data_IF_400627598075
#
_entry.id   IF_400627598075
#
_cell.length_a   1.000
_cell.length_b   1.000
_cell.length_c   1.000
_cell.angle_alpha   90.00
_cell.angle_beta   90.00
_cell.angle_gamma   90.00
#
_symmetry.space_group_name_H-M   'P 1'
#
loop_
_entity.id
_entity.type
_entity.pdbx_description
1 polymer ?
#
# COMPACT_ATOMS: atom_id res chain seq x y z
N UNK A 1 -13.32 -41.34 11.28
CA UNK A 1 -13.49 -40.01 10.52
C UNK A 1 -12.32 -40.19 9.01
N UNK A 2 -13.35 -40.27 7.82
CA UNK A 2 -12.88 -41.18 6.35
C UNK A 2 -12.21 -39.79 5.41
N UNK A 3 -10.84 -40.02 4.85
CA UNK A 3 -10.00 -39.30 4.06
C UNK A 3 -11.33 -38.71 2.85
N UNK A 4 -12.82 -39.25 2.61
CA UNK A 4 -13.48 -38.88 2.26
C UNK A 4 -14.28 -37.53 2.17
N UNK A 5 -14.59 -37.31 3.34
CA UNK A 5 -14.83 -36.07 4.52
C UNK A 5 -13.99 -35.04 4.30
N UNK A 6 -12.40 -35.38 4.51
CA UNK A 6 -11.46 -34.30 4.34
C UNK A 6 -11.43 -33.92 2.85
N UNK A 7 -11.54 -35.08 1.72
CA UNK A 7 -11.22 -34.31 0.76
C UNK A 7 -12.37 -33.31 0.46
N UNK A 8 -14.05 -33.46 0.71
CA UNK A 8 -15.22 -32.24 -0.01
C UNK A 8 -14.90 -31.11 1.02
N UNK A 9 -14.76 -31.40 2.26
CA UNK A 9 -14.57 -29.99 3.38
C UNK A 9 -13.23 -29.39 2.84
N UNK A 10 -12.01 -29.73 2.38
CA UNK A 10 -11.06 -29.10 2.26
C UNK A 10 -11.60 -27.74 0.91
N UNK A 11 -11.60 -28.04 -0.21
CA UNK A 11 -12.20 -27.03 -0.94
C UNK A 11 -13.39 -25.91 -0.62
N UNK A 12 -13.98 -26.30 0.47
CA UNK A 12 -15.05 -25.18 1.25
C UNK A 12 -14.14 -24.69 2.44
N UNK A 13 -13.28 -25.02 2.56
CA UNK A 13 -12.44 -24.15 3.67
C UNK A 13 -10.89 -23.37 3.16
N UNK A 14 -11.09 -23.71 1.82
CA UNK A 14 -10.10 -23.06 1.09
C UNK A 14 -10.62 -22.07 0.33
N UNK A 15 -11.57 -22.28 -0.22
CA UNK A 15 -12.68 -20.91 -0.88
C UNK A 15 -13.03 -19.92 0.24
N UNK A 16 -13.30 -20.08 1.94
CA UNK A 16 -13.58 -19.54 2.49
C UNK A 16 -12.29 -18.55 3.10
N UNK A 17 -11.52 -19.22 3.23
CA UNK A 17 -9.97 -17.77 3.33
C UNK A 17 -9.48 -17.50 2.82
N UNK A 18 -9.76 -17.48 1.46
CA UNK A 18 -8.93 -17.05 0.29
C UNK A 18 -10.46 -15.42 0.20
N UNK A 19 -11.54 -15.57 0.49
CA UNK A 19 -12.46 -14.47 0.28
C UNK A 19 -12.47 -13.83 1.58
N UNK A 20 -11.95 -14.35 2.57
CA UNK A 20 -12.00 -13.56 3.82
C UNK A 20 -10.79 -12.54 3.69
N UNK A 21 -9.49 -13.09 3.86
CA UNK A 21 -7.92 -12.46 3.48
C UNK A 21 -8.85 -10.74 2.10
N UNK A 22 -9.41 -11.46 1.19
CA UNK A 22 -9.87 -10.54 0.25
C UNK A 22 -10.77 -9.49 0.49
N UNK A 23 -12.22 -9.48 1.36
CA UNK A 23 -12.08 -8.87 2.15
C UNK A 23 -11.69 -8.03 3.55
N UNK A 24 -11.14 -8.38 3.57
CA UNK A 24 -10.10 -7.72 5.06
C UNK A 24 -9.16 -6.78 4.30
N UNK A 25 -8.50 -7.14 3.31
CA UNK A 25 -7.58 -6.46 2.36
C UNK A 25 -8.42 -5.35 1.96
N UNK A 26 -9.58 -5.49 1.12
CA UNK A 26 -10.89 -4.43 0.28
C UNK A 26 -11.19 -3.39 1.76
N UNK A 27 -11.51 -3.65 3.02
CA UNK A 27 -12.06 -3.36 3.98
C UNK A 27 -10.75 -2.40 4.46
N UNK A 28 -9.73 -2.68 4.40
CA UNK A 28 -8.43 -1.68 4.65
C UNK A 28 -8.11 -1.26 4.18
N UNK A 29 -8.12 -0.97 2.50
CA UNK A 29 -8.30 -0.32 1.71
C UNK A 29 -9.06 0.93 1.28
N UNK A 30 -10.44 0.74 1.80
CA UNK A 30 -12.20 1.24 1.93
C UNK A 30 -11.40 2.74 3.17
N UNK A 31 -10.77 1.71 4.15
CA UNK A 31 -10.92 2.57 5.65
C UNK A 31 -9.34 3.31 5.69
N UNK A 32 -8.52 3.01 4.76
CA UNK A 32 -7.36 3.71 4.25
C UNK A 32 -7.26 5.36 3.32
N UNK A 33 -8.51 4.88 2.31
CA UNK A 33 -9.12 6.02 1.67
C UNK A 33 -9.58 6.75 2.29
N UNK A 34 -10.98 6.14 3.30
CA UNK A 34 -11.67 7.11 3.80
C UNK A 34 -10.88 8.24 4.70
N UNK A 35 -9.81 7.80 5.37
CA UNK A 35 -8.93 8.66 6.21
C UNK A 35 -8.56 9.81 5.43
N UNK A 36 -7.66 9.29 4.25
CA UNK A 36 -7.01 10.28 3.40
C UNK A 36 -7.83 10.68 3.02
N UNK A 37 -9.27 11.09 2.48
CA UNK A 37 -10.03 11.95 2.13
C UNK A 37 -10.16 12.91 3.05
N UNK A 38 -10.84 12.51 4.56
CA UNK A 38 -10.77 13.25 5.82
C UNK A 38 -9.90 13.57 6.56
N UNK A 39 -8.49 13.50 5.95
CA UNK A 39 -7.48 14.25 6.35
C UNK A 39 -7.22 15.43 5.19
N UNK A 40 -7.68 15.08 3.99
CA UNK A 40 -7.89 16.65 2.87
C UNK A 40 -8.85 17.18 3.43
N UNK A 41 -10.49 16.66 3.33
CA UNK A 41 -11.36 17.55 3.53
C UNK A 41 -11.00 18.28 4.89
N UNK A 42 -10.50 17.90 5.63
CA UNK A 42 -10.66 18.81 7.34
C UNK A 42 -9.66 19.78 7.14
N UNK A 43 -8.65 19.77 6.40
CA UNK A 43 -7.50 21.10 5.39
C UNK A 43 -7.80 21.47 4.56
N UNK A 44 -9.31 21.51 4.05
CA UNK A 44 -9.65 22.33 3.01
C UNK A 44 -9.90 23.55 3.42
N UNK A 45 -9.98 24.86 2.42
CA UNK A 45 -10.61 25.87 3.03
C UNK A 45 -12.15 26.27 2.91
N UNK A 46 -13.07 26.18 3.95
CA UNK A 46 -14.24 26.43 4.35
C UNK A 46 -14.84 25.20 4.43
N UNK A 47 -14.19 23.81 4.84
CA UNK A 47 -14.80 22.97 5.33
C UNK A 47 -14.38 22.63 7.20
N UNK A 48 -14.48 23.57 8.02
CA UNK A 48 -13.69 23.88 9.34
C UNK A 48 -15.05 23.46 9.90
N UNK A 49 -16.28 22.89 9.40
CA UNK A 49 -17.38 22.52 9.91
C UNK A 49 -17.43 21.13 10.15
N UNK A 50 -16.55 20.60 9.30
CA UNK A 50 -17.17 18.84 9.50
C UNK A 50 -16.44 18.18 10.61
N UNK A 51 -17.42 17.57 11.11
CA UNK A 51 -17.63 16.78 12.63
C UNK A 51 -16.42 15.47 12.22
N UNK A 52 -15.24 15.43 11.95
CA UNK A 52 -14.12 14.74 11.71
C UNK A 52 -13.38 14.62 12.48
N UNK A 53 -13.20 13.81 13.24
CA UNK A 53 -11.74 13.61 14.15
C UNK A 53 -10.66 12.89 13.35
N UNK A 54 -9.81 13.60 13.02
CA UNK A 54 -8.72 13.13 11.88
C UNK A 54 -7.75 12.03 13.01
N UNK A 55 -7.72 12.09 14.10
CA UNK A 55 -7.34 11.39 14.95
C UNK A 55 -8.28 9.88 15.16
N UNK A 56 -8.86 9.79 15.27
CA UNK A 56 -10.16 8.74 15.25
C UNK A 56 -10.05 7.99 13.92
N UNK A 57 -10.04 9.23 13.21
CA UNK A 57 -10.19 8.35 11.57
C UNK A 57 -8.74 7.50 11.50
N UNK A 58 -7.85 8.31 12.13
CA UNK A 58 -6.52 7.15 11.52
C UNK A 58 -6.05 6.30 12.61
N UNK A 59 -6.64 6.06 14.07
CA UNK A 59 -6.84 5.09 14.76
C UNK A 59 -7.11 3.85 14.33
N UNK A 60 -8.48 4.60 13.58
CA UNK A 60 -9.73 2.74 12.71
C UNK A 60 -9.22 2.46 11.80
N UNK A 61 -8.75 3.31 10.66
CA UNK A 61 -7.80 2.95 9.73
C UNK A 61 -6.72 2.41 10.29
N UNK A 62 -5.90 2.74 11.09
CA UNK A 62 -4.70 1.74 11.38
C UNK A 62 -4.98 0.73 12.41
N UNK A 63 -6.22 0.52 13.31
CA UNK A 63 -6.66 -1.39 13.74
C UNK A 63 -7.17 -1.73 12.79
N UNK A 64 -8.27 -1.42 11.78
CA UNK A 64 -8.54 -1.78 10.16
C UNK A 64 -7.42 -2.73 9.53
N UNK A 65 -6.43 -1.78 9.79
CA UNK A 65 -5.49 -2.66 8.71
C UNK A 65 -4.60 -3.69 9.28
N UNK A 66 -4.48 -3.31 10.86
CA UNK A 66 -3.56 -4.33 11.51
C UNK A 66 -4.47 -5.58 11.56
N UNK A 67 -5.63 -5.67 11.72
CA UNK A 67 -6.63 -6.67 11.51
C UNK A 67 -6.44 -7.52 10.48
N UNK A 68 -6.89 -6.74 9.45
CA UNK A 68 -6.62 -7.03 8.10
C UNK A 68 -5.49 -7.54 7.65
N UNK A 69 -4.53 -7.11 8.51
CA UNK A 69 -2.49 -8.05 8.06
C UNK A 69 -2.98 -9.36 9.11
N UNK A 70 -3.66 -9.73 10.50
CA UNK A 70 -3.84 -10.47 11.07
C UNK A 70 -4.37 -11.64 10.24
N UNK A 71 -5.65 -11.07 9.70
CA UNK A 71 -6.61 -12.01 8.90
C UNK A 71 -6.30 -12.85 7.84
N UNK A 72 -5.16 -11.70 6.60
CA UNK A 72 -4.19 -12.59 5.45
C UNK A 72 -3.65 -13.31 6.56
N UNK A 73 -2.49 -13.01 7.59
CA UNK A 73 -1.72 -13.83 7.87
C UNK A 73 -1.88 -15.10 8.58
N UNK A 74 -3.23 -15.36 8.85
CA UNK A 74 -3.75 -16.45 9.40
C UNK A 74 -4.54 -17.68 8.30
N UNK A 75 -4.96 -16.90 7.09
CA UNK A 75 -5.78 -17.85 5.93
C UNK A 75 -4.56 -17.69 5.12
N UNK A 76 -3.06 -17.97 5.34
CA UNK A 76 -1.87 -17.79 4.24
C UNK A 76 -1.49 -18.86 4.47
N UNK A 77 -1.35 -19.75 3.18
CA UNK A 77 -0.34 -21.13 2.75
C UNK A 77 1.16 -21.10 3.68
N UNK A 78 1.64 -19.72 3.16
CA UNK A 78 3.18 -19.85 3.46
C UNK A 78 3.31 -19.29 4.95
N UNK A 79 4.01 -20.18 5.69
CA UNK A 79 4.23 -19.97 7.39
C UNK A 79 4.84 -18.69 7.28
N UNK A 80 6.04 -18.27 6.48
CA UNK A 80 7.08 -17.19 6.82
C UNK A 80 6.00 -15.97 6.02
N UNK A 81 5.20 -16.26 5.03
CA UNK A 81 4.31 -14.59 4.85
C UNK A 81 3.38 -14.47 6.08
N UNK A 82 2.71 -15.64 6.45
CA UNK A 82 1.85 -15.49 7.92
C UNK A 82 2.79 -14.59 8.96
N UNK A 83 3.89 -15.29 8.95
CA UNK A 83 4.28 -14.62 10.63
C UNK A 83 4.96 -13.50 10.13
N UNK A 84 5.33 -12.40 9.07
CA UNK A 84 5.69 -11.70 8.43
C UNK A 84 4.53 -10.62 8.83
N UNK A 85 3.57 -11.16 8.13
CA UNK A 85 2.04 -10.23 8.41
C UNK A 85 1.42 -10.53 10.00
N UNK A 86 2.12 -11.61 11.35
CA UNK A 86 1.61 -11.45 12.36
C UNK A 86 2.40 -10.09 12.50
N UNK A 87 3.75 -9.85 12.43
CA UNK A 87 4.80 -9.05 13.04
C UNK A 87 4.22 -7.76 12.55
N UNK A 88 3.72 -7.27 11.33
CA UNK A 88 2.68 -6.14 11.09
C UNK A 88 1.69 -5.98 11.78
N UNK A 89 0.77 -6.84 11.72
CA UNK A 89 -0.71 -6.67 12.34
C UNK A 89 -0.39 -6.54 13.86
N UNK A 90 0.16 -7.61 14.56
CA UNK A 90 0.00 -7.27 16.20
C UNK A 90 0.69 -6.48 16.47
N UNK A 91 2.00 -5.84 16.09
CA UNK A 91 2.68 -4.60 16.38
C UNK A 91 2.35 -3.17 15.82
N UNK A 92 1.37 -3.33 15.25
CA UNK A 92 0.45 -2.20 14.49
C UNK A 92 -0.42 -2.45 15.74
N UNK A 93 -1.26 -2.79 16.20
CA UNK A 93 -1.87 -2.89 17.17
C UNK A 93 -1.59 -2.60 18.17
N UNK A 94 -0.48 -3.13 18.71
CA UNK A 94 0.03 -2.51 20.20
C UNK A 94 0.86 -1.10 19.74
N UNK A 95 0.91 -0.51 18.93
CA UNK A 95 1.52 1.27 18.21
C UNK A 95 0.38 2.06 18.60
N UNK A 96 -1.27 1.75 18.88
CA UNK A 96 -1.78 2.15 19.09
C UNK A 96 -2.60 2.50 20.39
N UNK A 97 -1.65 1.13 21.48
CA UNK A 97 -2.02 1.43 22.61
C UNK A 97 -0.81 1.78 23.62
N UNK A 98 0.42 2.07 23.08
CA UNK A 98 1.36 2.36 23.50
C UNK A 98 2.63 3.20 23.05
N UNK A 99 3.03 4.12 23.14
CA UNK A 99 3.92 5.04 22.27
C UNK A 99 5.27 4.55 22.72
N UNK A 100 5.67 3.61 23.89
CA UNK A 100 7.01 2.85 23.51
C UNK A 100 7.35 1.80 23.12
N UNK A 101 6.04 1.33 22.45
CA UNK A 101 5.81 0.40 21.33
C UNK A 101 6.63 1.14 20.25
N UNK A 102 6.29 2.10 19.73
CA UNK A 102 6.63 2.90 18.49
C UNK A 102 8.03 1.99 17.68
N UNK A 103 9.24 2.04 18.37
CA UNK A 103 10.24 1.58 18.10
C UNK A 103 10.27 0.23 17.97
N UNK A 104 9.55 -0.91 18.61
CA UNK A 104 9.66 -1.90 18.62
C UNK A 104 8.67 -2.39 17.19
N UNK A 105 7.42 -1.72 16.90
CA UNK A 105 6.57 -1.72 15.96
C UNK A 105 7.24 -1.31 14.58
N UNK A 106 7.90 -0.28 14.61
CA UNK A 106 8.73 0.62 13.35
C UNK A 106 9.24 -0.85 12.95
N UNK A 107 10.27 -1.60 13.57
CA UNK A 107 11.22 -2.97 13.34
C UNK A 107 10.56 -3.61 12.97
N UNK A 108 9.35 -4.46 13.72
CA UNK A 108 8.52 -5.48 13.40
C UNK A 108 8.22 -5.38 12.13
N UNK A 109 7.07 -3.93 11.57
CA UNK A 109 6.90 -4.08 10.08
C UNK A 109 8.20 -4.02 9.44
N UNK A 110 9.09 -3.20 9.34
CA UNK A 110 10.22 -3.06 8.12
C UNK A 110 10.59 -4.72 8.19
N UNK A 111 10.51 -5.57 9.24
CA UNK A 111 11.72 -6.81 9.31
C UNK A 111 9.93 -8.01 8.60
N UNK A 112 8.93 -7.74 9.14
CA UNK A 112 7.80 -8.43 8.53
C UNK A 112 8.02 -8.13 7.47
N UNK A 113 7.87 -7.27 7.03
CA UNK A 113 7.55 -6.65 5.23
C UNK A 113 8.43 -7.48 4.37
N UNK A 114 9.60 -7.46 5.44
CA UNK A 114 10.77 -7.84 4.39
C UNK A 114 11.31 -9.00 4.57
N UNK A 115 10.66 -10.30 5.28
CA UNK A 115 10.62 -11.43 5.12
C UNK A 115 10.15 -11.55 4.26
N UNK A 116 8.68 -10.92 3.95
CA UNK A 116 7.23 -11.67 3.28
C UNK A 116 7.71 -10.80 1.61
N UNK A 117 8.40 -9.87 1.41
CA UNK A 117 9.12 -9.79 0.22
C UNK A 117 10.68 -10.81 -0.14
N UNK A 118 11.22 -11.15 0.70
CA UNK A 118 12.42 -12.35 0.24
C UNK A 118 11.48 -13.05 -0.15
N UNK A 119 10.88 -13.79 0.46
CA UNK A 119 9.64 -15.27 0.20
C UNK A 119 9.03 -15.56 -1.07
N UNK A 120 8.42 -13.73 -1.76
CA UNK A 120 8.06 -14.07 -2.45
C UNK A 120 9.01 -13.46 -4.04
N UNK A 121 9.60 -12.96 -3.13
CA UNK A 121 11.12 -12.03 -4.78
C UNK A 121 11.83 -13.63 -5.21
N UNK A 122 11.36 -14.82 -4.45
CA UNK A 122 12.07 -15.98 -5.45
C UNK A 122 11.26 -16.43 -6.55
N UNK A 123 9.86 -15.65 -6.34
CA UNK A 123 9.48 -15.84 -7.67
C UNK A 123 8.88 -14.87 -8.43
N UNK A 124 9.41 -13.64 -8.26
CA UNK A 124 8.72 -12.64 -8.81
C UNK A 124 10.57 -12.39 -10.29
N UNK A 125 9.46 -11.73 -11.32
CA UNK A 125 10.07 -11.42 -12.12
C UNK A 125 11.81 -10.26 -11.88
N UNK A 126 12.03 -9.92 -12.40
CA UNK A 126 13.34 -8.89 -12.09
C UNK A 126 12.63 -7.54 -11.79
N UNK A 127 11.58 -7.10 -12.80
CA UNK A 127 11.02 -5.95 -12.92
C UNK A 127 10.31 -6.02 -11.50
N UNK A 128 9.40 -6.92 -11.25
CA UNK A 128 8.37 -6.87 -9.82
C UNK A 128 9.25 -6.72 -8.97
N UNK A 129 10.47 -7.39 -8.71
CA UNK A 129 11.62 -7.76 -7.71
C UNK A 129 12.01 -6.35 -7.30
N UNK A 130 12.81 -5.48 -8.53
CA UNK A 130 12.74 -4.17 -8.13
C UNK A 130 11.65 -3.28 -7.71
N UNK A 131 10.69 -3.44 -8.24
CA UNK A 131 9.54 -2.14 -7.45
C UNK A 131 9.40 -2.98 -5.81
N UNK A 132 9.44 -4.64 -5.80
CA UNK A 132 9.49 -4.42 -4.45
C UNK A 132 10.09 -4.12 -3.51
N UNK A 133 11.67 -3.89 -3.99
CA UNK A 133 12.64 -3.80 -2.90
C UNK A 133 12.64 -2.32 -3.12
N UNK A 134 12.28 -1.52 -3.97
CA UNK A 134 12.00 0.40 -3.57
C UNK A 134 11.01 0.37 -2.64
N UNK A 135 9.59 -0.32 -2.70
CA UNK A 135 8.62 -0.37 -1.61
C UNK A 135 9.13 -0.73 -0.49
N UNK A 136 10.06 -1.50 -0.37
CA UNK A 136 10.13 -1.66 1.33
C UNK A 136 11.53 -1.29 1.39
N UNK A 137 12.72 -0.88 0.81
CA UNK A 137 13.55 0.56 0.82
C UNK A 137 12.48 1.73 1.24
N UNK A 138 11.53 2.57 0.24
CA UNK A 138 11.30 3.20 1.14
C UNK A 138 10.38 3.04 2.37
N UNK A 139 9.55 2.13 2.97
CA UNK A 139 8.87 1.43 4.18
C UNK A 139 10.01 1.53 5.00
N UNK A 140 11.74 1.27 4.67
CA UNK A 140 12.28 1.52 5.65
C UNK A 140 12.72 2.87 5.86
N UNK A 141 13.77 3.25 5.08
CA UNK A 141 14.32 4.47 4.92
C UNK A 141 12.70 5.49 5.46
N UNK A 142 11.27 5.59 5.36
CA UNK A 142 10.54 6.19 5.88
C UNK A 142 10.48 6.15 7.43
N UNK A 143 10.50 4.69 7.83
CA UNK A 143 10.36 4.52 9.25
C UNK A 143 11.68 5.23 10.15
N UNK A 144 12.16 5.22 9.35
CA UNK A 144 14.22 5.53 9.69
C UNK A 144 13.86 7.46 10.24
N UNK A 145 13.40 7.81 8.92
CA UNK A 145 13.11 9.44 9.13
C UNK A 145 11.82 9.99 9.87
N UNK A 146 10.88 9.21 10.09
CA UNK A 146 10.08 9.70 11.25
C UNK A 146 9.70 9.11 12.55
N UNK A 147 10.09 7.46 12.29
CA UNK A 147 10.06 7.24 14.07
C UNK A 147 11.33 6.70 14.55
N UNK A 148 12.12 6.98 13.71
CA UNK A 148 13.82 6.57 14.26
C UNK A 148 14.24 7.85 14.36
N UNK A 149 13.53 9.01 13.97
CA UNK A 149 14.18 10.65 14.24
C UNK A 149 15.46 10.73 13.13
N UNK A 150 15.47 10.19 12.30
CA UNK A 150 16.39 10.54 11.29
C UNK A 150 16.02 11.37 10.16
N UNK A 151 15.45 12.61 10.27
CA UNK A 151 14.79 13.67 9.61
C UNK A 151 15.29 14.18 8.24
N UNK A 152 16.94 13.62 8.31
CA UNK A 152 17.39 14.56 6.85
C UNK A 152 17.10 13.10 5.93
N UNK A 153 16.46 12.24 6.01
CA UNK A 153 16.29 11.34 5.03
C UNK A 153 14.17 11.87 4.74
N UNK A 154 14.00 12.52 5.10
CA UNK A 154 12.42 12.87 4.57
C UNK A 154 12.30 12.50 2.61
N UNK A 155 13.59 13.71 2.32
CA UNK A 155 13.17 13.94 1.08
C UNK A 155 13.15 12.25 0.52
N UNK A 156 14.69 11.84 0.87
CA UNK A 156 14.54 10.40 0.20
C UNK A 156 13.60 9.69 0.33
N UNK A 157 13.26 9.25 1.49
CA UNK A 157 12.13 8.75 2.08
C UNK A 157 10.56 8.78 1.06
N UNK A 158 10.56 10.12 0.79
CA UNK A 158 9.15 10.84 -0.75
C UNK A 158 10.04 10.35 -1.64
N UNK A 159 10.94 10.28 -2.07
CA UNK A 159 10.95 10.07 -3.47
C UNK A 159 11.11 8.18 -3.62
N UNK A 160 11.66 7.71 -3.15
CA UNK A 160 11.83 6.23 -3.21
C UNK A 160 10.10 5.62 -3.24
N UNK A 161 9.61 6.70 -1.93
CA UNK A 161 7.92 5.65 -1.76
C UNK A 161 7.47 6.10 -3.53
N UNK A 162 7.38 7.45 -4.04
CA UNK A 162 6.99 7.81 -4.80
C UNK A 162 7.31 7.16 -5.99
N UNK A 163 8.62 6.92 -6.35
CA UNK A 163 9.31 5.66 -7.11
C UNK A 163 8.36 4.67 -7.00
N UNK A 164 8.21 3.70 -6.14
CA UNK A 164 7.97 2.71 -5.80
C UNK A 164 6.32 2.02 -5.97
N UNK A 165 5.99 3.32 -5.90
CA UNK A 165 4.42 3.66 -5.99
C UNK A 165 4.00 3.60 -7.83
N UNK A 166 5.48 4.61 -8.22
CA UNK A 166 5.28 4.42 -9.82
C UNK A 166 5.66 3.19 -10.84
N UNK A 167 6.44 2.22 -10.29
CA UNK A 167 6.71 0.96 -10.49
C UNK A 167 5.27 0.00 -10.12
N UNK A 168 4.63 0.42 -9.60
CA UNK A 168 3.30 -1.03 -9.11
C UNK A 168 2.53 -1.15 -10.80
N UNK A 169 2.78 -0.58 -11.97
CA UNK A 169 2.24 -1.20 -12.94
C UNK A 169 2.77 -2.30 -13.58
N UNK A 170 4.01 -2.59 -12.23
CA UNK A 170 4.56 -4.33 -12.53
C UNK A 170 3.94 -5.57 -12.42
N UNK A 171 2.88 -5.08 -11.62
CA UNK A 171 1.79 -6.34 -10.72
C UNK A 171 0.89 -6.37 -11.60
N UNK A 172 0.37 -5.17 -12.99
CA UNK A 172 -0.63 -5.25 -13.49
C UNK A 172 -0.99 -5.48 -15.14
N UNK A 173 0.31 -4.96 -15.52
CA UNK A 173 0.71 -4.73 -16.98
C UNK A 173 1.97 -5.90 -17.06
N UNK A 174 0.97 -7.20 -17.06
CA UNK A 174 1.98 -8.81 -17.02
C UNK A 174 2.27 -9.22 -18.49
N UNK A 175 2.14 -7.80 -19.41
CA UNK A 175 2.86 -8.54 -20.76
C UNK A 175 3.61 -7.05 -21.26
N UNK A 176 4.57 -5.94 -20.47
CA UNK A 176 5.12 -4.92 -21.49
C UNK A 176 5.84 -6.07 -22.87
N UNK A 177 6.30 -6.86 -22.50
CA UNK A 177 7.03 -7.20 -23.65
C UNK A 177 6.47 -8.28 -24.59
N UNK A 178 5.11 -8.25 -24.69
CA UNK A 178 4.13 -8.07 -25.78
C UNK A 178 3.69 -6.66 -26.10
N UNK A 179 3.77 -5.79 -26.78
CA UNK A 179 3.18 -4.47 -27.04
C UNK A 179 1.57 -4.84 -27.55
N UNK A 180 1.45 -6.30 -28.13
CA UNK A 180 0.07 -6.24 -28.34
C UNK A 180 -0.83 -6.91 -27.47
N UNK A 181 -0.39 -7.15 -26.52
CA UNK A 181 -1.42 -7.31 -25.89
C UNK A 181 -1.62 -6.18 -24.03
N UNK A 182 -0.59 -5.00 -24.24
CA UNK A 182 -0.73 -4.06 -23.68
C UNK A 182 -2.12 -3.25 -23.26
N UNK A 183 -2.67 -3.22 -22.15
CA UNK A 183 -3.78 -2.25 -22.05
C UNK A 183 -3.39 -0.59 -22.36
N UNK A 184 -3.73 -0.50 -23.33
CA UNK A 184 -3.49 0.79 -24.13
C UNK A 184 -4.46 1.99 -23.07
N UNK A 185 -5.47 1.05 -22.46
CA UNK A 185 -6.75 1.61 -21.98
C UNK A 185 -5.95 2.60 -20.66
N UNK A 186 -5.39 1.32 -19.26
CA UNK A 186 -5.03 2.04 -18.34
C UNK A 186 -3.68 2.45 -18.81
N UNK A 187 -2.79 2.23 -19.63
CA UNK A 187 -1.15 3.34 -20.18
C UNK A 187 -2.15 5.24 -20.43
N UNK A 188 -3.09 5.16 -21.33
CA UNK A 188 -3.50 6.25 -21.55
C UNK A 188 -4.33 7.15 -20.06
N UNK A 189 -5.05 6.18 -19.31
CA UNK A 189 -5.21 6.63 -18.03
C UNK A 189 -4.15 7.39 -17.18
N UNK A 190 -3.21 6.54 -17.21
CA UNK A 190 -1.90 6.78 -16.02
C UNK A 190 -0.96 8.55 -16.80
N UNK A 191 -0.96 8.29 -18.27
CA UNK A 191 -0.53 9.69 -18.83
C UNK A 191 -1.71 10.34 -18.77
N UNK A 192 -2.46 10.63 -18.18
CA UNK A 192 -3.87 11.34 -18.58
C UNK A 192 -3.31 11.84 -16.89
N UNK A 193 -3.59 11.12 -15.74
CA UNK A 193 -3.22 11.39 -14.85
C UNK A 193 -1.89 12.22 -14.26
N UNK A 194 -0.97 11.60 -15.05
CA UNK A 194 0.85 12.04 -14.96
C UNK A 194 0.27 13.83 -15.67
N UNK A 195 -0.21 14.11 -16.63
CA UNK A 195 -0.61 15.53 -17.51
C UNK A 195 -1.75 16.28 -16.92
N UNK A 196 -2.64 15.75 -16.03
CA UNK A 196 -3.37 16.51 -15.09
C UNK A 196 -2.63 17.01 -13.53
N UNK A 197 -1.62 16.14 -13.24
CA UNK A 197 -0.87 16.30 -11.69
C UNK A 197 0.23 17.29 -12.33
N UNK A 198 0.67 17.15 -13.29
CA UNK A 198 1.52 18.14 -13.82
C UNK A 198 0.82 19.66 -14.53
N UNK A 199 0.45 19.49 -14.66
CA UNK A 199 -0.36 20.90 -15.28
C UNK A 199 -1.26 21.46 -13.47
N UNK A 200 -1.46 20.97 -12.82
CA UNK A 200 -2.31 21.55 -12.06
C UNK A 200 -1.19 21.58 -10.95
N UNK A 201 -0.19 20.91 -10.90
CA UNK A 201 1.23 21.27 -9.55
C UNK A 201 1.64 22.62 -10.41
N UNK A 202 1.98 23.07 -11.79
CA UNK A 202 1.94 24.34 -12.33
C UNK A 202 1.46 25.47 -12.56
N UNK A 203 0.39 24.80 -12.13
CA UNK A 203 -0.79 26.01 -12.32
C UNK A 203 -1.49 26.88 -10.73
N UNK A 204 -1.23 25.74 -10.05
CA UNK A 204 -1.53 25.81 -8.54
C UNK A 204 -0.67 24.76 -8.05
N UNK A 205 0.77 25.48 -7.46
CA UNK A 205 1.75 24.96 -6.75
C UNK A 205 1.57 24.90 -5.46
N UNK A 206 1.02 25.68 -4.69
CA UNK A 206 0.92 26.16 -3.14
C UNK A 206 -0.39 24.54 -2.55
N UNK A 207 -1.19 25.10 -3.91
CA UNK A 207 -2.40 23.71 -3.34
C UNK A 207 -1.91 22.37 -3.39
N UNK A 208 -1.36 22.35 -4.66
CA UNK A 208 -0.76 21.00 -5.07
C UNK A 208 0.50 20.49 -4.06
N UNK A 209 1.29 21.62 -3.20
CA UNK A 209 1.88 21.21 -2.54
C UNK A 209 1.35 21.05 -1.17
N UNK A 210 0.69 21.49 -0.73
CA UNK A 210 -0.59 21.09 0.64
C UNK A 210 -1.17 19.84 0.33
N UNK A 211 -1.69 19.83 -0.70
CA UNK A 211 -2.34 18.31 -0.94
C UNK A 211 -1.50 16.92 -0.84
N UNK A 212 -0.17 17.10 -1.54
CA UNK A 212 1.07 16.11 -1.58
C UNK A 212 1.11 16.01 -0.02
N UNK A 213 1.79 17.34 0.71
CA UNK A 213 2.05 17.00 2.03
C UNK A 213 1.19 16.66 2.93
N UNK A 214 -0.10 16.69 3.11
CA UNK A 214 -1.02 16.55 4.11
C UNK A 214 -1.96 15.13 3.86
N UNK A 215 -1.70 15.17 2.32
CA UNK A 215 -2.78 13.82 1.91
C UNK A 215 -1.55 12.56 2.12
N UNK A 216 -0.55 12.42 1.30
CA UNK A 216 0.79 11.57 1.20
C UNK A 216 1.87 11.93 2.08
N UNK A 217 1.94 13.08 2.82
CA UNK A 217 3.36 13.03 3.33
C UNK A 217 4.55 13.46 2.46
N UNK A 218 4.09 13.37 1.68
CA UNK A 218 5.41 13.54 0.45
C UNK A 218 6.87 15.21 1.20
N UNK A 219 7.59 15.25 0.71
CA UNK A 219 8.35 16.42 1.43
C UNK A 219 9.73 16.34 0.40
N UNK A 220 9.81 17.52 -0.02
CA UNK A 220 11.28 17.75 -0.91
C UNK A 220 11.56 17.06 -2.29
N UNK A 221 10.47 16.44 -2.40
CA UNK A 221 10.33 15.44 -3.90
C UNK A 221 10.06 16.28 -5.22
N UNK A 222 10.49 16.19 -6.24
CA UNK A 222 10.45 17.14 -7.73
C UNK A 222 8.48 16.56 -7.81
N UNK A 223 8.00 17.52 -8.57
CA UNK A 223 6.93 17.08 -9.23
C UNK A 223 6.34 16.55 -10.00
N UNK A 224 7.51 16.35 -11.16
CA UNK A 224 7.93 15.03 -12.11
C UNK A 224 7.43 13.56 -11.44
N UNK A 225 7.91 13.69 -10.33
CA UNK A 225 7.70 12.26 -9.14
C UNK A 225 7.02 12.01 -8.52
N UNK A 226 6.14 12.80 -8.79
CA UNK A 226 4.65 13.09 -8.33
C UNK A 226 3.85 12.79 -9.07
N UNK A 227 3.73 12.83 -10.09
CA UNK A 227 3.19 12.76 -11.37
C UNK A 227 2.75 11.53 -11.56
N UNK A 228 4.60 11.10 -12.04
CA UNK A 228 4.87 9.53 -12.06
C UNK A 228 4.64 8.76 -11.23
N UNK A 229 4.31 8.97 -10.02
CA UNK A 229 3.58 8.01 -8.68
C UNK A 229 1.90 7.86 -9.13
N UNK A 230 1.44 8.94 -9.47
CA UNK A 230 0.14 8.90 -9.64
C UNK A 230 -0.14 8.24 -11.22
N UNK A 231 0.38 8.46 -12.35
CA UNK A 231 0.56 7.85 -13.54
C UNK A 231 0.52 6.11 -12.89
N UNK A 232 1.42 5.78 -12.15
CA UNK A 232 1.85 4.55 -11.87
C UNK A 232 -0.07 3.70 -11.38
N UNK A 233 -0.01 3.98 -10.07
CA UNK A 233 -1.33 4.16 -9.37
C UNK A 233 -2.40 3.97 -10.31
N UNK A 234 -2.73 5.29 -11.14
CA UNK A 234 -3.62 4.82 -11.96
C UNK A 234 -3.78 4.04 -13.09
N UNK A 235 -2.89 4.02 -13.89
CA UNK A 235 -2.15 2.70 -14.78
C UNK A 235 -2.58 1.21 -13.80
N UNK A 236 -1.96 1.07 -13.21
CA UNK A 236 -2.58 -0.20 -12.15
C UNK A 236 -3.89 -0.18 -11.77
N UNK A 237 -4.44 0.57 -11.70
CA UNK A 237 -5.72 0.36 -10.58
C UNK A 237 -6.40 0.24 -12.23
N UNK A 238 -6.51 0.61 -13.11
CA UNK A 238 -7.15 0.80 -14.26
C UNK A 238 -7.14 -0.43 -14.89
N UNK A 239 -5.92 -1.13 -14.40
CA UNK A 239 -5.78 -2.59 -15.38
C UNK A 239 -6.22 -3.34 -14.09
N UNK A 240 -6.09 -2.93 -13.03
CA UNK A 240 -6.87 -4.27 -12.15
C UNK A 240 -8.08 -3.96 -12.38
N UNK A 241 -8.76 -2.85 -12.47
CA UNK A 241 -10.20 -2.85 -12.33
C UNK A 241 -11.06 -3.05 -13.38
N UNK A 242 -10.29 -3.42 -14.79
CA UNK A 242 -10.84 -3.46 -15.99
C UNK A 242 -10.30 -5.40 -16.14
N UNK A 243 -9.93 -5.76 -15.62
CA UNK A 243 -9.44 -7.54 -15.33
C UNK A 243 -10.12 -8.24 -14.00
N UNK A 244 -10.60 -7.06 -13.69
CA UNK A 244 -11.40 -7.59 -12.30
C UNK A 244 -10.71 -8.19 -11.24
N UNK A 245 -9.19 -7.48 -11.36
CA UNK A 245 -8.38 -8.55 -9.95
C UNK A 245 -8.38 -7.53 -8.58
N UNK A 246 -9.51 -7.41 -8.04
CA UNK A 246 -9.89 -6.80 -6.81
C UNK A 246 -8.70 -6.89 -5.55
N UNK A 247 -8.48 -7.65 -5.73
CA UNK A 247 -6.67 -7.56 -4.94
C UNK A 247 -5.85 -6.90 -4.91
N UNK A 248 -5.24 -6.74 -6.09
CA UNK A 248 -4.70 -5.82 -6.75
C UNK A 248 -4.71 -4.70 -6.42
N UNK A 249 -5.98 -4.45 -6.86
CA UNK A 249 -6.63 -3.07 -6.58
C UNK A 249 -6.48 -2.16 -5.20
N UNK A 250 -6.78 -2.96 -4.31
CA UNK A 250 -6.55 -2.79 -2.89
C UNK A 250 -5.46 -2.65 -2.66
N UNK A 251 -3.86 -3.34 -2.86
CA UNK A 251 -3.03 -3.38 -2.64
C UNK A 251 -2.64 -2.08 -3.14
N UNK A 252 -2.97 -1.56 -4.32
CA UNK A 252 -2.03 -0.54 -4.77
C UNK A 252 -3.25 0.71 -4.04
N UNK A 253 -4.21 0.65 -3.98
CA UNK A 253 -4.59 1.67 -3.14
C UNK A 253 -4.64 1.66 -1.80
N UNK A 254 -4.17 0.60 -0.99
CA UNK A 254 -3.44 0.65 -0.13
C UNK A 254 -1.52 1.54 0.05
N UNK A 255 -1.10 1.28 -0.84
CA UNK A 255 0.31 2.12 -0.75
C UNK A 255 -0.14 3.60 -1.66
N UNK A 256 -0.43 3.88 -2.38
CA UNK A 256 -1.05 5.27 -2.87
C UNK A 256 -1.25 6.00 -2.03
N UNK A 257 -2.93 5.62 -1.29
CA UNK A 257 -3.34 6.04 -0.02
C UNK A 257 -2.49 6.22 1.16
N UNK A 258 -1.94 5.35 1.69
CA UNK A 258 -0.65 5.60 2.38
C UNK A 258 0.03 6.54 2.82
N UNK A 259 0.63 6.48 1.40
CA UNK A 259 1.81 7.93 0.87
C UNK A 259 2.81 7.21 1.53
N UNK A 260 3.62 8.43 1.89
CA UNK A 260 5.12 7.92 2.56
C UNK A 260 5.20 7.55 3.77
N UNK A 261 5.78 6.62 4.61
CA UNK A 261 5.57 5.89 5.53
C UNK A 261 6.55 6.19 6.64
N UNK A 262 6.36 7.69 6.56
CA UNK A 262 6.95 8.43 7.82
C UNK A 262 6.22 8.10 9.16
N UNK A 263 5.28 7.25 9.58
CA UNK A 263 4.69 7.07 10.19
C UNK A 263 4.16 5.68 10.57
N UNK A 264 3.99 4.97 11.42
CA UNK A 264 3.31 3.47 11.75
C UNK A 264 2.08 3.74 11.51
N UNK A 265 0.84 4.60 11.49
CA UNK A 265 -0.25 4.83 10.36
C UNK A 265 -0.52 4.66 8.66
N UNK A 266 1.04 5.10 8.76
CA UNK A 266 0.68 5.23 6.96
C UNK A 266 1.70 3.99 6.56
N UNK A 267 2.71 3.20 7.99
CA UNK A 267 3.43 2.08 7.04
C UNK A 267 2.77 0.82 6.77
N UNK A 268 1.51 0.80 8.09
CA UNK A 268 1.19 -0.81 7.88
C UNK A 268 0.28 -0.45 6.68
N UNK A 269 -0.58 0.31 6.51
CA UNK A 269 -1.51 0.27 5.08
C UNK A 269 -0.02 -0.28 3.57
N UNK A 270 1.08 0.60 4.05
CA UNK A 270 1.63 0.38 2.67
C UNK A 270 2.71 -0.97 2.87
N UNK A 271 2.86 -1.75 4.31
CA UNK A 271 3.23 -3.01 4.44
C UNK A 271 2.19 -4.39 3.81
N UNK A 272 0.98 -4.15 4.23
CA UNK A 272 0.04 -4.60 4.08
C UNK A 272 -0.11 -4.30 2.22
N UNK A 273 -0.30 -3.46 1.82
CA UNK A 273 0.25 -3.14 0.38
C UNK A 273 0.94 -4.04 -0.68
N UNK A 274 2.08 -3.81 -0.10
CA UNK A 274 3.21 -4.43 -0.63
C UNK A 274 3.10 -5.89 -0.64
N UNK A 275 2.32 -6.71 0.44
CA UNK A 275 2.29 -8.10 0.59
C UNK A 275 1.22 -8.39 -0.27
N UNK A 276 0.44 -7.64 -0.52
CA UNK A 276 -1.10 -8.12 -1.76
C UNK A 276 -0.65 -7.99 -2.77
N UNK A 277 0.25 -6.86 -3.04
CA UNK A 277 1.16 -6.84 -4.50
C UNK A 277 1.75 -7.77 -5.27
N UNK A 278 2.79 -8.39 -3.94
CA UNK A 278 3.49 -9.58 -4.29
C UNK A 278 2.65 -10.90 -3.92
N UNK A 279 1.82 -11.36 -3.76
CA UNK A 279 1.18 -12.10 -3.43
C UNK A 279 -0.03 -12.60 -4.71
N UNK A 280 -0.12 -11.66 -5.60
CA UNK A 280 -0.73 -11.53 -6.79
C UNK A 280 -0.37 -12.21 -8.04
N UNK A 281 1.40 -11.61 -7.81
CA UNK A 281 2.32 -12.12 -8.83
C UNK A 281 2.56 -13.02 -8.97
N UNK A 282 3.05 -13.98 -7.80
CA UNK A 282 3.50 -15.65 -7.52
C UNK A 282 2.59 -16.52 -7.57
N UNK A 283 0.98 -15.78 -7.90
CA UNK A 283 -0.04 -16.73 -7.75
C UNK A 283 -0.43 -17.26 -9.58
N UNK A 284 0.48 -16.38 -10.71
CA UNK A 284 0.25 -16.74 -12.01
C UNK A 284 1.85 -17.70 -12.44
#
# INVERSE_FOLDING_TARGET
>A
MTAALQQRVRPLLHGGSHSLANLAVGAAAVAVAVRYFAVLFVNAPGYGGVPVSPGLATGVSTAVVAAAAIAVAVTDADPLTGIGLLFVGVFGLLSLLSSAAALPAAAAVVLGTATIAAVAGRRLDLVSATAVALLVAALSIGLASGVGGWTGLRPAASTVALLGIASTPSFAATDWRSLSTADWGAILGGLAAFAVVLSVGRAVPFVTGAVTLTGTGVVGTSLPVIALAAAGAVTTASAASRTRRWPLLAGVALVAFAGVPASLPRALPFALGIAVLTAQEGAQ
#
